data_IF_247956673784
#
_entry.id   IF_247956673784
#
_cell.length_a   1.000
_cell.length_b   1.000
_cell.length_c   1.000
_cell.angle_alpha   90.00
_cell.angle_beta   90.00
_cell.angle_gamma   90.00
#
_symmetry.space_group_name_H-M   'P 1'
#
loop_
_entity.id
_entity.type
_entity.pdbx_description
1 polymer ?
#
# COMPACT_ATOMS: atom_id res chain seq x y z
N UNK A 1 -4.55 -0.49 5.52
CA UNK A 1 -4.38 -0.46 7.33
C UNK A 1 -3.90 -2.09 7.58
N UNK A 2 -4.75 -2.92 7.49
CA UNK A 2 -3.98 -4.29 7.90
C UNK A 2 -2.94 -4.29 7.60
N UNK A 3 -1.97 -3.71 6.91
CA UNK A 3 -0.56 -4.03 6.88
C UNK A 3 0.85 -3.40 7.64
N UNK A 4 -0.47 -2.83 8.27
CA UNK A 4 0.44 -1.77 9.41
C UNK A 4 0.67 -2.61 10.84
N UNK A 5 -0.50 -3.81 10.65
CA UNK A 5 -0.40 -4.93 11.46
C UNK A 5 0.55 -5.67 11.70
N UNK A 6 0.53 -5.90 10.09
CA UNK A 6 1.76 -6.96 9.85
C UNK A 6 2.39 -7.01 10.10
N UNK A 7 3.30 -5.61 9.47
CA UNK A 7 4.57 -4.51 10.02
C UNK A 7 4.77 -4.44 11.37
N UNK A 8 3.62 -4.38 12.38
CA UNK A 8 4.05 -4.39 13.63
C UNK A 8 4.51 -5.32 14.31
N UNK A 9 4.10 -6.80 13.78
CA UNK A 9 4.17 -8.07 14.36
C UNK A 9 5.42 -8.47 14.29
N UNK A 10 5.93 -8.14 12.31
CA UNK A 10 7.58 -8.07 12.12
C UNK A 10 8.28 -7.52 13.16
N UNK A 11 8.09 -6.03 13.14
CA UNK A 11 8.61 -5.35 14.32
C UNK A 11 8.94 -5.92 15.65
N UNK A 12 8.25 -7.02 16.13
CA UNK A 12 8.06 -7.86 17.09
C UNK A 12 7.16 -6.77 18.27
N UNK A 13 6.61 -5.83 17.78
CA UNK A 13 5.40 -4.92 18.77
C UNK A 13 4.58 -6.15 19.62
N UNK A 14 4.73 -5.51 21.09
CA UNK A 14 3.80 -6.33 21.86
C UNK A 14 2.27 -6.38 21.78
N UNK A 15 1.84 -7.81 22.07
CA UNK A 15 0.04 -7.65 21.39
C UNK A 15 -0.60 -6.59 21.91
N UNK A 16 -0.22 -6.14 23.01
CA UNK A 16 -1.31 -4.55 23.54
C UNK A 16 -0.97 -3.17 22.88
N UNK A 17 0.46 -2.70 22.29
CA UNK A 17 0.67 -1.97 21.74
C UNK A 17 0.22 -2.34 20.16
N UNK A 18 0.29 -3.95 19.79
CA UNK A 18 -0.31 -3.93 18.33
C UNK A 18 -1.88 -3.81 18.05
N UNK A 19 -2.67 -3.81 19.25
CA UNK A 19 -4.10 -3.48 19.36
C UNK A 19 -4.08 -2.26 19.52
N UNK A 20 -3.59 -1.19 20.13
CA UNK A 20 -3.52 -0.21 20.15
C UNK A 20 -3.12 0.67 19.01
N UNK A 21 -2.14 -0.01 18.03
CA UNK A 21 -1.52 0.46 16.94
C UNK A 21 -2.57 -0.10 15.43
N UNK A 22 -3.75 -1.37 15.60
CA UNK A 22 -4.73 -1.52 14.52
C UNK A 22 -5.99 -0.68 15.13
N UNK A 23 -6.39 0.00 15.86
CA UNK A 23 -6.77 0.59 15.98
C UNK A 23 -6.44 2.23 15.14
N UNK A 24 -5.52 2.82 16.03
CA UNK A 24 -4.61 4.08 15.84
C UNK A 24 -4.55 3.87 14.33
N UNK A 25 -4.37 2.53 13.40
CA UNK A 25 -4.33 2.25 11.77
C UNK A 25 -5.79 2.63 11.02
N UNK A 26 -6.51 2.09 11.73
CA UNK A 26 -7.98 2.10 11.13
C UNK A 26 -8.52 3.68 11.04
N UNK A 27 -7.86 4.23 12.37
CA UNK A 27 -8.79 5.31 12.39
C UNK A 27 -7.89 6.69 11.90
N UNK A 28 -6.45 6.38 11.51
CA UNK A 28 -5.51 7.44 10.89
C UNK A 28 -5.99 8.72 10.02
N UNK A 29 -7.20 8.40 9.86
CA UNK A 29 -7.55 9.50 8.58
C UNK A 29 -9.28 9.73 8.93
N UNK A 30 -9.96 9.23 10.56
CA UNK A 30 -10.69 9.93 10.95
C UNK A 30 -11.07 11.11 10.58
N UNK A 31 -10.25 12.04 10.80
CA UNK A 31 -10.26 13.54 10.67
C UNK A 31 -10.62 14.39 9.28
N UNK A 32 -10.81 13.12 7.87
CA UNK A 32 -10.92 13.89 6.92
C UNK A 32 -12.47 13.63 7.02
N UNK A 33 -13.24 13.35 8.11
CA UNK A 33 -14.90 13.77 7.84
C UNK A 33 -14.93 15.11 7.98
N UNK A 34 -14.17 16.29 8.60
CA UNK A 34 -14.28 17.27 8.60
C UNK A 34 -13.62 18.30 7.06
N UNK A 35 -13.12 17.70 6.36
CA UNK A 35 -12.61 17.95 5.06
C UNK A 35 -14.00 18.06 3.81
N UNK A 36 -13.78 19.01 3.66
CA UNK A 36 -15.06 18.95 2.04
C UNK A 36 -14.67 17.89 1.38
N UNK A 37 -15.21 17.47 0.60
CA UNK A 37 -15.06 15.76 -0.54
C UNK A 37 -14.27 16.95 -1.80
N UNK A 38 -14.41 18.14 -2.35
CA UNK A 38 -13.41 18.69 -3.30
C UNK A 38 -12.20 19.10 -3.20
N UNK A 39 -12.11 19.14 -1.92
CA UNK A 39 -10.49 19.33 -1.58
C UNK A 39 -9.56 17.62 -1.26
N UNK A 40 -10.68 16.84 -0.72
CA UNK A 40 -10.41 15.52 -0.53
C UNK A 40 -10.13 14.79 -1.93
N UNK A 41 -10.55 15.25 -2.46
CA UNK A 41 -10.64 14.70 -4.30
C UNK A 41 -9.54 15.34 -4.79
N UNK A 42 -9.35 16.38 -4.79
CA UNK A 42 -8.10 17.18 -6.25
C UNK A 42 -6.88 16.46 -5.89
N UNK A 43 -6.56 15.98 -6.69
CA UNK A 43 -4.85 15.44 -6.84
C UNK A 43 -3.67 16.55 -7.06
N UNK A 44 -4.23 18.14 -6.97
CA UNK A 44 -3.53 19.02 -7.96
C UNK A 44 -3.73 20.27 -6.32
N UNK A 45 -4.20 20.42 -5.09
CA UNK A 45 -4.18 20.79 -4.17
C UNK A 45 -3.17 22.21 -4.48
N UNK A 46 -3.63 23.48 -4.14
CA UNK A 46 -2.60 24.56 -4.14
C UNK A 46 -2.81 24.72 -2.35
N UNK A 47 -1.54 25.47 -2.56
CA UNK A 47 -0.96 25.35 -0.95
C UNK A 47 -2.25 25.79 0.23
N UNK A 48 -3.27 26.36 -0.14
CA UNK A 48 -4.13 26.82 0.92
C UNK A 48 -5.22 25.06 0.97
N UNK A 49 -5.76 24.66 0.06
CA UNK A 49 -6.31 23.55 -0.18
C UNK A 49 -5.21 22.19 0.89
N UNK A 50 -4.10 22.42 0.87
CA UNK A 50 -2.88 21.17 1.19
C UNK A 50 -2.77 21.81 3.00
N UNK A 51 -2.87 23.21 2.98
CA UNK A 51 -3.03 23.45 4.89
C UNK A 51 -3.96 22.66 5.10
N UNK A 52 -5.61 22.94 4.79
CA UNK A 52 -6.62 22.48 5.02
C UNK A 52 -6.65 20.91 4.99
N UNK A 53 -6.42 20.34 3.96
CA UNK A 53 -5.74 18.34 3.92
C UNK A 53 -4.96 18.30 5.31
N UNK A 54 -3.85 18.89 5.56
CA UNK A 54 -3.03 18.74 6.63
C UNK A 54 -3.81 18.80 7.70
N UNK A 55 -4.81 19.77 8.17
CA UNK A 55 -5.40 19.68 9.93
C UNK A 55 -6.10 18.61 9.82
N UNK A 56 -6.37 17.68 8.72
CA UNK A 56 -6.81 16.36 9.25
C UNK A 56 -5.79 15.59 10.29
N UNK A 57 -5.25 15.36 9.96
CA UNK A 57 -4.23 14.78 11.64
C UNK A 57 -4.33 15.28 12.69
N UNK A 58 -4.48 16.81 13.26
CA UNK A 58 -4.88 17.31 14.13
C UNK A 58 -6.54 17.35 14.56
N UNK A 59 -7.36 17.47 13.76
CA UNK A 59 -9.10 16.97 13.68
C UNK A 59 -9.04 15.79 14.10
N UNK A 60 -8.92 14.40 13.47
CA UNK A 60 -8.61 13.39 14.01
C UNK A 60 -7.78 12.89 15.28
N UNK A 61 -7.11 13.36 15.65
CA UNK A 61 -6.58 13.53 17.18
C UNK A 61 -7.38 13.70 17.92
N UNK A 62 -8.12 15.05 18.02
CA UNK A 62 -9.16 15.94 18.59
C UNK A 62 -10.26 15.23 18.45
N UNK A 63 -10.78 14.58 17.46
CA UNK A 63 -11.58 13.81 17.55
C UNK A 63 -11.62 12.23 18.57
N UNK A 64 -10.77 11.52 18.55
CA UNK A 64 -10.65 10.42 18.85
C UNK A 64 -10.38 11.00 20.45
N UNK A 65 -9.76 12.03 20.89
CA UNK A 65 -9.19 12.71 22.25
C UNK A 65 -11.18 12.84 22.95
N UNK A 66 -11.84 13.40 22.61
CA UNK A 66 -13.48 13.05 22.64
C UNK A 66 -14.15 11.87 22.90
N UNK A 67 -13.68 11.21 22.15
CA UNK A 67 -14.55 9.55 21.72
C UNK A 67 -14.20 8.66 23.29
N UNK A 68 -12.83 9.27 23.97
CA UNK A 68 -12.28 8.15 25.35
C UNK A 68 -11.56 7.28 24.73
N UNK A 69 -11.38 5.97 25.48
CA UNK A 69 -10.44 5.09 25.77
C UNK A 69 -9.54 4.70 24.82
N UNK A 70 -7.95 5.85 25.30
CA UNK A 70 -7.12 6.44 24.25
C UNK A 70 -5.66 5.56 25.33
N UNK A 71 -4.94 5.08 24.27
CA UNK A 71 -3.36 4.36 24.16
C UNK A 71 -2.75 5.76 23.47
N UNK A 72 -1.80 5.93 24.28
CA UNK A 72 -0.82 6.58 23.17
C UNK A 72 -0.59 6.60 21.96
N UNK A 73 0.23 4.79 21.30
CA UNK A 73 0.16 4.63 20.23
C UNK A 73 -0.97 5.24 19.28
N UNK A 74 -2.28 4.69 19.43
CA UNK A 74 -3.37 5.09 18.99
C UNK A 74 -3.14 6.34 18.80
N UNK A 75 -3.35 7.40 19.59
CA UNK A 75 -3.06 8.81 18.99
C UNK A 75 -2.30 9.24 18.03
N UNK A 76 -0.97 8.58 18.56
CA UNK A 76 0.37 9.14 18.04
C UNK A 76 0.34 8.82 16.13
N UNK A 77 -0.38 7.48 16.20
CA UNK A 77 -0.72 6.82 15.08
C UNK A 77 -1.82 7.88 13.87
N UNK A 78 -3.02 8.72 14.68
CA UNK A 78 -3.67 9.32 13.66
C UNK A 78 -2.78 10.63 13.82
N UNK A 79 -1.82 11.11 14.76
CA UNK A 79 -1.60 12.66 14.53
C UNK A 79 -0.50 12.91 13.91
N UNK A 80 0.68 11.67 13.67
CA UNK A 80 1.96 11.86 13.06
C UNK A 80 2.05 10.73 11.88
N UNK A 81 0.90 9.97 11.44
CA UNK A 81 1.11 9.07 10.43
C UNK A 81 1.49 9.78 9.14
N UNK A 82 1.71 11.11 8.41
CA UNK A 82 2.06 11.86 7.48
C UNK A 82 3.56 12.65 7.77
N UNK A 83 4.24 12.42 9.32
CA UNK A 83 5.53 12.73 9.36
C UNK A 83 6.22 11.93 8.57
N UNK A 84 7.41 12.27 8.22
CA UNK A 84 8.19 11.91 7.70
C UNK A 84 9.89 11.32 8.01
N UNK A 85 10.71 10.60 7.46
CA UNK A 85 11.80 10.31 8.81
C UNK A 85 12.61 11.33 8.45
N UNK A 86 12.79 12.18 7.17
CA UNK A 86 13.56 13.45 7.12
C UNK A 86 13.23 14.13 7.60
N UNK A 87 12.24 14.79 8.04
CA UNK A 87 11.57 16.00 9.04
C UNK A 87 10.96 16.53 7.52
N UNK A 88 10.50 16.33 6.63
CA UNK A 88 9.51 17.17 5.38
C UNK A 88 8.13 16.28 6.07
N UNK A 89 7.93 15.82 6.87
CA UNK A 89 6.26 15.82 6.62
C UNK A 89 5.81 16.98 7.37
N UNK A 90 4.30 16.42 7.95
CA UNK A 90 3.38 17.20 9.04
C UNK A 90 2.72 16.33 9.67
N UNK A 91 2.20 16.66 11.22
CA UNK A 91 1.91 18.54 11.14
C UNK A 91 2.65 19.40 12.10
N UNK A 92 4.01 18.30 13.08
CA UNK A 92 4.76 18.81 13.89
C UNK A 92 5.90 19.25 13.32
N UNK A 93 6.41 18.41 11.80
CA UNK A 93 7.68 17.78 11.51
C UNK A 93 8.45 17.22 12.29
N UNK A 94 8.09 16.68 13.02
CA UNK A 94 9.26 15.28 13.35
C UNK A 94 10.14 14.65 12.64
N UNK A 95 11.05 14.08 13.07
CA UNK A 95 12.52 13.40 12.10
C UNK A 95 12.94 12.07 12.99
N UNK A 96 13.40 11.04 11.97
CA UNK A 96 14.05 10.29 13.02
C UNK A 96 13.18 9.67 13.90
N UNK A 97 13.67 9.08 14.93
CA UNK A 97 13.20 8.54 15.89
C UNK A 97 12.38 9.68 17.00
N UNK A 98 12.03 10.93 16.63
CA UNK A 98 11.03 11.85 17.50
C UNK A 98 9.71 11.26 16.93
N UNK A 99 9.19 10.56 15.72
CA UNK A 99 8.30 10.50 15.11
C UNK A 99 7.80 9.32 15.83
N UNK A 100 7.25 8.89 16.25
CA UNK A 100 6.65 7.59 17.29
C UNK A 100 6.69 6.60 16.14
N UNK A 101 6.78 5.29 17.47
CA UNK A 101 7.01 4.29 16.35
C UNK A 101 5.20 3.66 15.46
N UNK A 102 4.21 3.59 16.45
CA UNK A 102 3.26 3.52 15.55
C UNK A 102 2.66 4.60 14.08
N UNK A 103 3.23 5.67 14.42
CA UNK A 103 3.09 6.62 13.10
C UNK A 103 4.44 6.43 12.02
N UNK A 104 5.22 5.72 12.26
CA UNK A 104 6.45 5.41 11.20
C UNK A 104 6.02 4.21 10.74
N UNK A 105 5.26 2.87 11.48
CA UNK A 105 4.72 2.02 10.90
C UNK A 105 3.28 2.14 9.98
N UNK A 106 2.56 3.08 10.39
CA UNK A 106 1.24 3.54 9.58
C UNK A 106 2.03 4.34 8.45
N UNK A 107 2.37 4.90 8.51
CA UNK A 107 2.95 6.00 7.24
C UNK A 107 3.77 4.99 6.43
N UNK A 108 4.50 3.99 6.43
CA UNK A 108 5.03 2.51 5.17
C UNK A 108 3.54 2.21 4.92
N UNK A 109 2.38 1.74 5.91
CA UNK A 109 1.31 1.16 5.23
C UNK A 109 0.87 1.94 4.55
N UNK A 110 0.48 2.95 4.97
CA UNK A 110 -0.94 4.25 4.41
C UNK A 110 -0.03 4.24 3.34
N UNK A 111 1.31 4.96 2.94
CA UNK A 111 1.80 5.26 0.99
C UNK A 111 1.95 4.02 0.38
N UNK A 112 2.35 2.60 1.35
CA UNK A 112 1.90 1.65 0.22
C UNK A 112 0.37 1.49 -0.12
N UNK A 113 -0.32 1.24 0.57
CA UNK A 113 -1.90 1.54 0.39
C UNK A 113 -2.48 2.67 -0.91
N UNK A 114 -2.09 4.19 -0.51
CA UNK A 114 -2.25 4.62 -1.60
C UNK A 114 -1.53 4.77 -2.96
N UNK A 115 -0.34 4.43 -2.93
CA UNK A 115 0.17 4.01 -4.51
C UNK A 115 -0.36 3.01 -5.38
N UNK A 116 -1.06 1.92 -4.54
CA UNK A 116 -1.15 0.67 -5.09
C UNK A 116 -3.19 1.03 -5.20
N UNK A 117 -3.57 2.10 -4.57
CA UNK A 117 -4.89 1.85 -4.46
C UNK A 117 -5.60 3.86 -4.64
N UNK A 118 -4.86 4.61 -5.53
CA UNK A 118 -4.81 6.19 -5.20
C UNK A 118 -6.02 6.46 -5.62
N UNK A 119 -6.52 7.85 -5.41
CA UNK A 119 -7.35 8.09 -5.72
C UNK A 119 -7.88 8.55 -7.45
N UNK A 120 -6.77 8.48 -8.31
CA UNK A 120 -7.02 8.26 -9.60
C UNK A 120 -6.28 6.67 -9.96
N UNK A 121 -7.24 6.16 -10.13
CA UNK A 121 -7.11 4.25 -10.68
C UNK A 121 -6.30 4.01 -11.67
N UNK A 122 -6.05 5.31 -12.96
CA UNK A 122 -5.26 5.20 -13.63
C UNK A 122 -3.96 5.68 -13.12
N UNK A 123 -3.13 5.84 -12.09
CA UNK A 123 -2.04 5.85 -11.74
C UNK A 123 -2.07 4.77 -10.76
N UNK A 124 -2.52 4.07 -10.48
CA UNK A 124 -2.37 2.81 -9.71
C UNK A 124 -1.12 2.13 -9.37
N UNK A 125 -0.43 1.67 -9.04
CA UNK A 125 1.04 1.09 -8.95
C UNK A 125 0.40 -0.67 -8.89
N UNK A 126 1.32 -1.76 -9.53
CA UNK A 126 1.69 -2.94 -8.90
C UNK A 126 1.78 -2.99 -7.35
N UNK A 127 1.85 -3.98 -6.56
CA UNK A 127 2.19 -4.19 -5.19
C UNK A 127 3.90 -4.02 -5.48
N UNK A 128 4.34 -4.88 -6.74
CA UNK A 128 6.24 -4.55 -6.27
C UNK A 128 6.46 -3.55 -6.96
N UNK A 129 5.74 -2.58 -8.08
CA UNK A 129 6.27 -1.25 -8.33
C UNK A 129 6.04 -0.38 -7.34
N UNK A 130 5.19 -0.44 -6.59
CA UNK A 130 5.17 0.39 -5.09
C UNK A 130 5.93 -0.04 -3.86
N UNK A 131 6.51 -1.43 -3.96
CA UNK A 131 8.16 -1.27 -3.24
C UNK A 131 8.89 -0.51 -3.78
N UNK A 132 8.84 -1.16 -5.08
CA UNK A 132 10.13 -0.48 -5.47
C UNK A 132 10.39 1.24 -5.40
N UNK A 133 9.14 1.25 -5.68
CA UNK A 133 8.91 3.23 -5.73
C UNK A 133 9.78 3.70 -3.88
N UNK A 134 9.00 3.27 -3.17
CA UNK A 134 9.42 3.28 -1.77
C UNK A 134 10.70 3.14 -1.50
N UNK A 135 11.21 1.84 -1.74
CA UNK A 135 12.68 1.67 -1.75
C UNK A 135 13.87 2.25 -2.42
N UNK A 136 13.31 2.65 -3.70
CA UNK A 136 14.53 3.39 -4.62
C UNK A 136 14.25 5.03 -5.10
N UNK A 137 12.86 5.47 -4.38
CA UNK A 137 12.75 7.06 -4.69
C UNK A 137 12.37 7.82 -3.24
N UNK A 138 11.76 7.16 -2.73
CA UNK A 138 11.06 7.45 -1.10
C UNK A 138 11.85 7.22 -0.03
N UNK A 139 12.99 6.05 0.21
CA UNK A 139 13.90 5.40 1.04
C UNK A 139 13.99 6.32 2.39
N UNK A 140 14.34 7.75 1.98
CA UNK A 140 14.48 8.95 2.71
C UNK A 140 13.47 9.44 3.97
N UNK A 141 11.87 8.99 3.14
CA UNK A 141 10.94 9.62 3.85
C UNK A 141 10.20 8.53 5.07
N UNK A 142 11.41 7.23 4.96
CA UNK A 142 10.91 5.93 5.86
C UNK A 142 12.09 5.92 7.13
N UNK A 143 11.87 5.55 7.75
CA UNK A 143 12.47 4.50 8.86
C UNK A 143 12.93 3.37 8.15
N UNK A 144 14.16 2.82 7.88
CA UNK A 144 15.53 1.93 7.31
C UNK A 144 14.81 1.06 7.61
N UNK A 145 14.63 0.43 8.23
CA UNK A 145 14.46 -0.57 9.39
C UNK A 145 13.20 -1.12 9.15
N UNK A 146 12.41 -0.50 9.38
CA UNK A 146 11.06 -0.41 9.25
C UNK A 146 10.64 -0.87 7.70
N UNK A 147 11.34 -0.43 6.79
CA UNK A 147 10.75 -0.49 5.46
C UNK A 147 11.81 -1.31 5.01
N UNK A 148 12.62 -2.05 5.60
CA UNK A 148 13.29 -3.58 4.97
C UNK A 148 12.24 -4.35 5.55
N UNK A 149 11.76 -4.29 6.45
CA UNK A 149 10.87 -5.17 7.03
C UNK A 149 9.77 -5.73 6.24
N UNK A 150 9.02 -4.64 6.16
CA UNK A 150 8.10 -4.55 4.68
C UNK A 150 8.15 -4.69 4.09
N UNK A 151 9.11 -4.66 3.46
CA UNK A 151 9.53 -5.33 1.83
C UNK A 151 9.72 -7.13 1.95
N UNK A 152 10.66 -7.03 3.32
CA UNK A 152 10.40 -8.74 3.33
C UNK A 152 9.39 -9.43 3.56
N UNK A 153 8.16 -8.79 4.83
CA UNK A 153 7.05 -9.58 4.99
C UNK A 153 6.26 -9.09 3.52
N UNK A 154 6.45 -8.53 2.36
CA UNK A 154 5.68 -8.43 1.52
C UNK A 154 5.86 -9.12 0.62
N UNK A 155 7.08 -9.69 0.18
CA UNK A 155 7.90 -10.74 -0.69
C UNK A 155 8.39 -9.78 -1.81
N UNK A 156 9.42 -10.15 -2.36
CA UNK A 156 9.94 -9.64 -4.25
C UNK A 156 8.83 -9.60 -4.60
N UNK A 157 7.66 -10.63 -4.96
CA UNK A 157 6.50 -10.08 -5.80
C UNK A 157 5.30 -10.41 -5.10
N UNK A 158 4.74 -9.66 -4.36
CA UNK A 158 3.61 -10.01 -3.54
C UNK A 158 2.80 -10.11 -4.30
N UNK A 159 1.20 -10.62 -3.53
CA UNK A 159 0.33 -11.12 -4.25
C UNK A 159 -0.61 -9.88 -4.85
N UNK A 160 -1.33 -9.97 -6.06
CA UNK A 160 -1.81 -8.71 -7.06
C UNK A 160 -0.66 -7.76 -7.78
N UNK A 161 0.99 -8.32 -7.85
CA UNK A 161 1.53 -8.15 -9.24
C UNK A 161 1.09 -8.92 -10.08
N UNK A 162 1.77 -8.15 -11.66
CA UNK A 162 1.76 -8.56 -12.41
C UNK A 162 3.51 -8.99 -13.18
N UNK A 163 3.51 -10.45 -13.77
CA UNK A 163 4.82 -10.46 -14.06
C UNK A 163 4.74 -11.42 -15.76
N UNK A 164 6.06 -11.19 -16.13
CA UNK A 164 6.16 -11.85 -17.31
C UNK A 164 7.23 -13.37 -16.85
N UNK A 165 6.85 -14.46 -17.11
CA UNK A 165 7.15 -15.65 -17.10
C UNK A 165 8.22 -15.98 -17.73
N UNK A 166 9.37 -16.79 -17.92
CA UNK A 166 10.49 -17.09 -18.51
C UNK A 166 10.56 -17.50 -19.99
N UNK A 167 9.25 -17.87 -20.21
CA UNK A 167 9.13 -18.57 -21.46
C UNK A 167 8.07 -17.39 -22.10
N UNK A 168 7.52 -16.24 -21.57
CA UNK A 168 7.03 -15.56 -21.92
C UNK A 168 5.40 -15.22 -21.73
N UNK A 169 4.92 -16.20 -20.88
CA UNK A 169 2.98 -16.28 -20.90
C UNK A 169 3.39 -14.88 -19.38
N UNK A 170 1.95 -14.61 -19.69
CA UNK A 170 2.04 -13.31 -18.16
C UNK A 170 1.13 -14.17 -17.34
N UNK A 171 1.19 -13.53 -16.02
CA UNK A 171 0.59 -13.94 -15.14
C UNK A 171 0.39 -12.88 -14.12
N UNK A 172 -0.55 -12.79 -12.78
CA UNK A 172 -0.47 -12.62 -11.60
C UNK A 172 -0.05 -13.24 -10.38
N UNK A 173 0.57 -12.82 -9.84
CA UNK A 173 0.76 -13.25 -8.52
C UNK A 173 -0.30 -13.55 -7.98
N UNK A 174 -0.61 -14.51 -7.13
CA UNK A 174 -1.65 -14.80 -6.31
C UNK A 174 -1.48 -15.62 -5.35
N UNK A 175 -0.54 -16.02 -4.74
CA UNK A 175 0.21 -16.79 -3.50
C UNK A 175 1.75 -16.05 -3.16
N UNK A 176 2.15 -16.04 -2.01
CA UNK A 176 3.29 -15.05 -1.75
C UNK A 176 4.74 -16.61 -2.11
N UNK A 177 5.55 -16.05 -2.06
CA UNK A 177 6.14 -16.98 -2.27
C UNK A 177 6.76 -17.72 -0.95
N UNK A 178 7.22 -19.15 -1.29
CA UNK A 178 8.22 -19.72 0.63
C UNK A 178 9.15 -19.23 0.78
N UNK A 179 9.40 -18.88 2.13
CA UNK A 179 10.72 -18.52 2.80
C UNK A 179 12.36 -19.10 2.19
N UNK A 180 12.28 -19.85 1.73
CA UNK A 180 13.42 -20.62 1.60
C UNK A 180 13.71 -20.21 -0.18
N UNK A 181 12.57 -20.22 -1.02
CA UNK A 181 12.39 -19.46 -2.35
C UNK A 181 11.81 -18.36 -2.40
N UNK A 182 12.30 -17.05 -2.50
CA UNK A 182 11.84 -16.01 -2.15
C UNK A 182 11.39 -14.89 -3.59
N UNK A 183 11.60 -15.99 -4.71
CA UNK A 183 11.58 -15.83 -6.00
C UNK A 183 10.73 -16.30 -6.82
N UNK A 184 9.97 -17.06 -6.17
CA UNK A 184 9.07 -18.19 -6.88
C UNK A 184 7.65 -18.54 -5.59
N UNK A 185 6.92 -17.09 -6.57
CA UNK A 185 5.58 -17.24 -6.04
C UNK A 185 4.54 -18.08 -6.91
N UNK A 186 3.32 -18.02 -6.33
CA UNK A 186 2.20 -18.66 -6.88
C UNK A 186 1.95 -18.12 -7.95
N UNK A 187 1.75 -18.34 -9.55
CA UNK A 187 0.66 -17.61 -10.68
C UNK A 187 0.01 -17.72 -11.02
N UNK A 188 -0.87 -17.02 -11.54
CA UNK A 188 -2.21 -17.66 -12.19
C UNK A 188 -2.09 -17.18 -13.42
N UNK A 189 -1.90 -17.87 -14.46
CA UNK A 189 -1.82 -17.57 -15.67
C UNK A 189 -3.19 -16.88 -16.71
N UNK A 190 -2.47 -15.72 -17.56
CA UNK A 190 -3.52 -14.96 -18.24
C UNK A 190 -3.93 -16.05 -19.50
N UNK A 191 -4.84 -16.58 -19.33
CA UNK A 191 -5.74 -17.48 -21.30
C UNK A 191 -6.82 -17.03 -21.34
N UNK A 192 -6.83 -16.16 -22.25
CA UNK A 192 -8.22 -14.93 -22.38
C UNK A 192 -9.16 -16.15 -22.89
N UNK A 193 -9.03 -17.48 -23.79
CA UNK A 193 -9.76 -18.24 -24.00
C UNK A 193 -10.31 -19.70 -22.96
N UNK A 194 -9.83 -19.26 -21.62
CA UNK A 194 -10.42 -19.92 -20.13
C UNK A 194 -11.13 -19.10 -19.21
N UNK A 195 -11.99 -19.19 -19.26
CA UNK A 195 -12.62 -18.17 -17.73
C UNK A 195 -11.76 -18.45 -16.94
N UNK A 196 -11.84 -17.22 -16.01
CA UNK A 196 -10.80 -17.42 -14.90
C UNK A 196 -10.63 -18.07 -13.63
N UNK A 197 -11.93 -18.49 -13.52
CA UNK A 197 -12.28 -19.24 -12.49
C UNK A 197 -11.66 -21.11 -12.49
N UNK A 198 -11.18 -21.12 -13.98
CA UNK A 198 -10.48 -22.39 -14.25
C UNK A 198 -9.28 -22.26 -14.90
N UNK A 199 -8.43 -20.87 -14.57
CA UNK A 199 -7.20 -20.88 -15.02
C UNK A 199 -6.13 -21.46 -14.17
N UNK A 200 -5.08 -21.84 -14.74
CA UNK A 200 -4.23 -22.49 -14.24
C UNK A 200 -3.35 -21.50 -13.22
N UNK A 201 -3.12 -22.36 -12.22
CA UNK A 201 -1.83 -21.50 -10.90
C UNK A 201 -1.08 -22.50 -11.07
N UNK A 202 0.74 -21.98 -11.45
CA UNK A 202 1.70 -22.31 -11.24
C UNK A 202 2.06 -22.06 -10.06
N UNK A 203 2.84 -23.11 -9.07
CA UNK A 203 3.44 -23.32 -8.10
C UNK A 203 4.90 -23.34 -8.20
N UNK A 204 5.81 -21.84 -8.77
CA UNK A 204 6.78 -22.09 -8.89
C UNK A 204 8.16 -22.24 -7.60
N UNK A 205 7.84 -22.91 -6.85
CA UNK A 205 8.33 -23.12 -5.88
C UNK A 205 8.98 -25.03 -6.34
N UNK A 206 7.75 -25.38 -7.14
CA UNK A 206 7.39 -26.66 -7.91
C UNK A 206 7.61 -27.04 -8.83
N UNK A 207 8.55 -25.82 -9.67
CA UNK A 207 8.75 -25.99 -10.97
C UNK A 207 10.20 -25.33 -11.25
N UNK A 208 11.26 -26.09 -11.88
CA UNK A 208 12.74 -25.77 -11.64
C UNK A 208 12.58 -24.69 -13.34
N UNK A 209 11.80 -25.19 -14.31
CA UNK A 209 12.41 -24.49 -15.67
C UNK A 209 11.75 -23.04 -15.77
N UNK A 210 10.34 -22.46 -15.04
CA UNK A 210 9.99 -21.55 -14.97
C UNK A 210 10.33 -20.40 -13.68
N UNK A 211 10.74 -19.28 -14.38
CA UNK A 211 10.80 -18.14 -13.31
C UNK A 211 9.93 -17.21 -14.00
N UNK A 212 9.87 -16.04 -12.43
CA UNK A 212 9.26 -14.81 -12.97
C UNK A 212 10.79 -13.92 -13.88
N UNK A 213 10.66 -13.53 -14.81
CA UNK A 213 11.47 -12.89 -15.47
C UNK A 213 11.79 -11.46 -15.20
N UNK A 214 10.24 -10.61 -15.56
CA UNK A 214 10.27 -9.53 -15.01
C UNK A 214 9.12 -9.31 -14.58
N UNK A 215 8.48 -7.87 -13.55
CA UNK A 215 7.54 -7.24 -13.25
C UNK A 215 7.17 -6.20 -14.31
N UNK A 216 5.30 -6.60 -14.19
CA UNK A 216 5.20 -5.56 -15.36
C UNK A 216 4.42 -4.48 -15.09
N UNK A 217 4.18 -3.37 -15.81
CA UNK A 217 3.26 -2.33 -15.06
C UNK A 217 2.25 -2.27 -15.74
N UNK A 218 1.29 -1.93 -14.68
CA UNK A 218 -0.27 -1.89 -14.75
C UNK A 218 -0.65 -1.18 -15.96
N UNK A 219 0.22 0.02 -16.05
CA UNK A 219 -0.60 0.83 -17.03
C UNK A 219 -0.19 0.57 -17.98
N UNK A 220 0.59 -0.20 -18.15
CA UNK A 220 1.19 -0.49 -20.05
C UNK A 220 0.36 -1.97 -20.43
N UNK A 221 -0.80 -2.59 -19.26
CA UNK A 221 -1.16 -3.45 -20.15
C UNK A 221 -3.08 -3.43 -20.29
N UNK A 222 -3.20 -3.95 -21.26
CA UNK A 222 -4.81 -3.74 -22.24
C UNK A 222 -5.80 -4.19 -20.86
N UNK A 223 -6.78 -2.93 -20.99
CA UNK A 223 -7.99 -3.41 -19.75
C UNK A 223 -8.67 -5.09 -19.23
N UNK A 224 -8.63 -5.82 -20.53
CA UNK A 224 -9.40 -7.04 -20.68
C UNK A 224 -8.27 -7.94 -19.89
N UNK A 225 -6.46 -7.82 -20.23
CA UNK A 225 -5.76 -8.74 -19.33
C UNK A 225 -5.78 -8.26 -17.87
N UNK A 226 -6.18 -7.07 -17.82
CA UNK A 226 -6.21 -6.42 -16.30
C UNK A 226 -7.50 -6.64 -15.39
N UNK A 227 -8.74 -7.01 -16.07
CA UNK A 227 -9.73 -7.56 -15.79
C UNK A 227 -9.98 -9.03 -15.53
N UNK A 228 -9.11 -9.63 -16.04
CA UNK A 228 -8.65 -11.42 -16.23
C UNK A 228 -8.19 -11.60 -14.65
N UNK A 229 -6.43 -10.54 -14.80
CA UNK A 229 -6.00 -10.88 -13.82
C UNK A 229 -6.20 -10.53 -12.46
N UNK A 230 -6.76 -9.48 -12.43
CA UNK A 230 -7.07 -8.45 -11.32
C UNK A 230 -8.56 -7.70 -11.21
N UNK A 231 -9.88 -9.08 -11.08
CA UNK A 231 -10.90 -8.33 -10.96
C UNK A 231 -11.42 -7.87 -9.97
N UNK A 232 -10.66 -7.80 -8.78
CA UNK A 232 -11.03 -7.03 -7.42
C UNK A 232 -10.58 -5.67 -8.02
N UNK A 233 -9.67 -5.43 -8.83
CA UNK A 233 -9.25 -4.00 -8.86
C UNK A 233 -10.28 -3.17 -9.58
N UNK A 234 -11.03 -4.03 -10.55
CA UNK A 234 -12.21 -3.46 -11.83
C UNK A 234 -12.71 -2.55 -11.73
N UNK A 235 -11.47 -1.65 -12.49
CA UNK A 235 -11.22 -0.32 -12.70
C UNK A 235 -12.49 -0.03 -13.62
N UNK A 236 -13.60 0.37 -13.76
CA UNK A 236 -14.14 0.81 -14.21
C UNK A 236 -14.13 2.12 -15.31
N UNK A 237 -13.56 1.72 -16.47
CA UNK A 237 -12.74 2.18 -17.51
C UNK A 237 -13.79 2.86 -18.53
N UNK A 238 -15.02 2.15 -18.39
CA UNK A 238 -16.23 2.56 -19.28
C UNK A 238 -16.93 4.15 -19.03
N UNK A 239 -16.45 4.57 -18.28
CA UNK A 239 -16.85 5.72 -17.38
C UNK A 239 -16.06 6.76 -17.55
N UNK A 240 -15.38 6.83 -18.84
CA UNK A 240 -14.00 7.40 -18.39
C UNK A 240 -14.01 8.10 -20.44
N UNK A 241 -14.81 7.35 -21.25
CA UNK A 241 -14.95 7.41 -22.30
C UNK A 241 -16.13 8.23 -23.29
N UNK A 242 -16.65 9.27 -22.03
CA UNK A 242 -17.40 9.91 -22.67
C UNK A 242 -17.14 11.46 -21.52
N UNK A 243 -16.79 12.44 -21.72
CA UNK A 243 -16.76 13.50 -22.83
C UNK A 243 -15.62 14.33 -22.84
N UNK A 244 -16.05 15.67 -23.71
CA UNK A 244 -15.72 15.62 -25.06
C UNK A 244 -14.27 16.47 -25.78
#
# INVERSE_FOLDING_TARGET
MTLALLLGKQAKIPEQALHSLGIGALLHDIGKLAIKASILRNNERNRHEEQIYQSHCRAGYDAAMRAGNLTPPLLEAILHHHERYDGSGFPDRLSGNAIPLSARLVAIANRFDNLVSPIDPRRALSPSEALSTMWTREQKAFDAALLQLFVRAMGVYPPGSIVQLSDGRIGAIVGSAPAGKPLSPKVMIYAPEVPRRQSIIIDLASDDELKVDRPLRLQERPPEELDYLLPRRKINWSYMAQRP
#
